data_IF_190921897557
#
_entry.id   IF_190921897557
#
_cell.length_a   1.000
_cell.length_b   1.000
_cell.length_c   1.000
_cell.angle_alpha   90.00
_cell.angle_beta   90.00
_cell.angle_gamma   90.00
#
_symmetry.space_group_name_H-M   'P 1'
#
loop_
_entity.id
_entity.type
_entity.pdbx_description
1 polymer ?
#
# COMPACT_ATOMS: atom_id res chain seq x y z
N UNK A 1 -12.60 -4.37 5.39
CA UNK A 1 -11.39 -4.40 4.37
C UNK A 1 -11.32 -6.08 3.64
N UNK A 2 -11.32 -5.91 2.43
CA UNK A 2 -11.07 -7.43 1.71
C UNK A 2 -9.43 -7.62 1.51
N UNK A 3 -9.40 -8.51 1.60
CA UNK A 3 -8.10 -9.19 1.74
C UNK A 3 -7.98 -10.99 1.25
N UNK A 4 -6.90 -10.87 -0.07
CA UNK A 4 -6.68 -12.05 -0.80
C UNK A 4 -5.16 -12.30 -0.79
N UNK A 5 -4.77 -13.09 -0.88
CA UNK A 5 -3.25 -14.08 -0.93
C UNK A 5 -3.47 -14.72 -2.19
N UNK A 6 -1.70 -14.90 -2.73
CA UNK A 6 -1.85 -15.83 -3.72
C UNK A 6 -0.37 -15.82 -3.87
N UNK A 7 0.05 -16.64 -4.47
CA UNK A 7 1.24 -16.97 -4.79
C UNK A 7 1.82 -18.09 -5.57
N UNK A 8 2.57 -17.70 -6.19
CA UNK A 8 3.37 -18.86 -7.83
C UNK A 8 4.88 -19.15 -7.46
N UNK A 9 5.36 -19.51 -8.47
CA UNK A 9 6.87 -19.53 -8.83
C UNK A 9 7.76 -18.71 -8.17
N UNK A 10 7.63 -17.33 -8.41
CA UNK A 10 8.08 -15.96 -8.37
C UNK A 10 7.99 -15.23 -6.86
N UNK A 11 7.08 -15.60 -5.74
CA UNK A 11 6.81 -14.84 -4.96
C UNK A 11 5.28 -14.90 -4.42
N UNK A 12 4.96 -14.26 -3.85
CA UNK A 12 3.20 -13.98 -3.03
C UNK A 12 2.95 -12.59 -3.55
N UNK A 13 1.91 -12.49 -3.06
CA UNK A 13 0.93 -11.42 -3.66
C UNK A 13 0.13 -11.36 -2.13
N UNK A 14 -0.36 -10.10 -2.28
CA UNK A 14 -1.36 -9.72 -1.42
C UNK A 14 -2.46 -8.49 -2.02
N UNK A 15 -3.62 -8.73 -2.18
CA UNK A 15 -4.48 -7.71 -2.66
C UNK A 15 -5.93 -7.23 -1.45
N UNK A 16 -5.58 -6.19 -1.56
CA UNK A 16 -6.32 -5.29 -0.83
C UNK A 16 -7.68 -4.65 -0.76
N UNK A 17 -8.79 -4.68 -0.71
CA UNK A 17 -9.81 -3.75 -0.93
C UNK A 17 -10.42 -2.99 -0.51
N UNK A 18 -10.77 -1.27 -0.30
CA UNK A 18 -11.48 -1.05 0.86
C UNK A 18 -12.09 -0.25 -0.48
N UNK A 19 -13.40 0.12 0.34
CA UNK A 19 -14.11 1.32 0.12
C UNK A 19 -14.31 2.52 0.57
N UNK A 20 -14.34 3.71 0.37
CA UNK A 20 -13.82 4.80 0.53
C UNK A 20 -14.96 5.98 0.66
N UNK A 21 -15.28 6.54 1.76
CA UNK A 21 -16.67 7.66 1.37
C UNK A 21 -15.81 9.11 0.65
N UNK A 22 -15.07 9.02 -0.13
CA UNK A 22 -14.63 10.09 -0.76
C UNK A 22 -14.47 10.00 -2.31
N UNK A 23 -14.24 11.07 -2.68
CA UNK A 23 -13.91 10.74 -4.50
C UNK A 23 -12.44 10.60 -4.85
N UNK A 24 -12.39 10.01 -6.23
CA UNK A 24 -11.25 9.31 -6.43
C UNK A 24 -9.90 10.39 -6.60
N UNK A 25 -10.43 12.05 -6.93
CA UNK A 25 -9.65 12.93 -6.93
C UNK A 25 -9.15 13.55 -5.60
N UNK A 26 -9.77 13.55 -4.85
CA UNK A 26 -8.86 13.18 -3.09
C UNK A 26 -8.09 12.51 -3.00
N UNK A 27 -8.77 10.99 -3.03
CA UNK A 27 -8.06 9.70 -2.70
C UNK A 27 -6.34 9.68 -3.55
N UNK A 28 -6.48 10.47 -4.73
CA UNK A 28 -5.15 9.97 -6.12
C UNK A 28 -4.22 11.31 -5.12
N UNK A 29 -4.94 12.14 -4.34
CA UNK A 29 -3.89 13.11 -4.18
C UNK A 29 -3.20 12.68 -2.54
N UNK A 30 -3.55 11.68 -1.81
CA UNK A 30 -3.36 10.82 -1.15
C UNK A 30 -1.94 10.38 -1.19
N UNK A 31 -2.54 9.56 -2.46
CA UNK A 31 -1.47 8.05 -3.29
C UNK A 31 -0.15 8.99 -4.00
N UNK A 32 -0.51 9.71 -4.94
CA UNK A 32 0.47 10.41 -5.84
C UNK A 32 0.89 11.65 -5.41
N UNK A 33 1.09 12.74 -4.60
CA UNK A 33 1.69 13.82 -4.01
C UNK A 33 2.48 13.34 -2.95
N UNK A 34 3.45 14.22 -2.46
CA UNK A 34 4.59 14.22 -1.15
C UNK A 34 2.99 14.59 -0.46
N UNK A 35 2.50 15.73 -0.37
CA UNK A 35 1.80 16.09 0.59
C UNK A 35 0.50 15.55 1.30
N UNK A 36 0.20 14.03 0.31
CA UNK A 36 -0.89 13.33 0.63
C UNK A 36 -0.32 12.10 1.26
N UNK A 37 0.76 11.55 0.71
CA UNK A 37 1.35 10.41 0.77
C UNK A 37 2.39 10.83 2.37
N UNK A 38 2.78 11.67 2.62
CA UNK A 38 3.11 11.66 4.18
C UNK A 38 2.42 11.86 5.19
N UNK A 39 1.08 11.93 4.93
CA UNK A 39 0.06 11.57 6.07
C UNK A 39 -0.03 10.36 6.08
N UNK A 40 0.23 9.46 5.50
CA UNK A 40 0.04 7.83 5.69
C UNK A 40 0.83 7.10 6.05
N UNK A 41 2.19 7.77 5.48
CA UNK A 41 3.62 7.13 5.40
C UNK A 41 4.37 8.44 5.20
N UNK A 42 4.89 9.01 6.47
CA UNK A 42 5.38 10.55 6.31
C UNK A 42 7.12 9.93 5.65
N UNK A 43 7.74 8.65 5.78
CA UNK A 43 9.31 8.44 5.03
C UNK A 43 9.00 8.90 3.33
N UNK A 44 7.97 8.44 3.04
CA UNK A 44 7.87 9.01 1.58
C UNK A 44 7.41 10.03 0.80
N UNK A 45 8.12 10.28 0.11
CA UNK A 45 8.52 11.74 -0.86
C UNK A 45 8.39 11.44 -2.50
N UNK A 46 7.16 12.34 -3.01
CA UNK A 46 7.53 12.05 -4.32
C UNK A 46 9.15 13.79 -4.97
N UNK A 47 9.50 12.79 -5.68
CA UNK A 47 10.70 13.83 -6.93
C UNK A 47 10.05 14.29 -8.39
N UNK A 48 9.77 13.28 -8.82
CA UNK A 48 8.98 13.28 -10.43
C UNK A 48 7.85 13.18 -10.45
N UNK A 49 6.63 13.16 -10.84
CA UNK A 49 5.80 12.16 -11.28
C UNK A 49 5.36 11.57 -12.64
N UNK A 50 5.07 10.67 -12.78
CA UNK A 50 4.46 10.19 -14.00
C UNK A 50 5.73 8.46 -14.21
N UNK A 51 5.06 7.66 -14.82
CA UNK A 51 5.96 6.54 -15.40
C UNK A 51 7.39 6.94 -15.66
N UNK A 52 8.07 5.91 -14.99
CA UNK A 52 9.98 6.53 -14.82
C UNK A 52 9.87 7.40 -13.60
N UNK A 53 9.16 8.61 -13.37
CA UNK A 53 9.02 8.99 -12.02
C UNK A 53 9.86 8.68 -10.81
N UNK A 54 10.15 9.63 -9.90
CA UNK A 54 10.91 9.08 -8.48
C UNK A 54 10.43 9.46 -7.55
N UNK A 55 10.45 7.99 -6.61
CA UNK A 55 10.05 8.35 -5.02
C UNK A 55 11.29 7.64 -3.99
N UNK A 56 10.67 8.68 -2.88
CA UNK A 56 12.31 8.43 -2.35
C UNK A 56 11.50 7.68 -0.75
N UNK A 57 12.32 6.71 -0.46
CA UNK A 57 12.05 6.65 1.07
C UNK A 57 13.21 6.72 2.60
N UNK A 58 13.03 7.96 2.99
CA UNK A 58 13.93 8.57 3.66
C UNK A 58 14.05 7.20 4.86
N UNK A 59 14.74 6.82 5.30
CA UNK A 59 15.69 6.20 6.47
C UNK A 59 16.74 7.02 7.52
N UNK A 60 16.17 6.78 8.60
CA UNK A 60 16.72 7.92 9.68
C UNK A 60 18.52 8.02 9.76
N UNK A 61 19.09 6.92 9.51
CA UNK A 61 20.25 6.70 9.62
C UNK A 61 21.10 6.09 7.94
N UNK A 62 20.42 5.78 7.29
CA UNK A 62 21.00 5.73 5.55
C UNK A 62 20.84 6.43 4.25
N UNK A 63 21.12 6.69 3.57
CA UNK A 63 20.92 7.06 2.51
C UNK A 63 19.56 7.08 1.74
N UNK A 64 18.74 8.05 1.40
CA UNK A 64 17.44 7.31 1.01
C UNK A 64 17.57 6.28 -0.21
N UNK A 65 16.13 5.37 0.24
CA UNK A 65 16.15 4.62 -1.15
C UNK A 65 15.17 5.34 -2.31
N UNK A 66 15.58 4.84 -3.07
CA UNK A 66 15.00 5.52 -4.98
C UNK A 66 14.14 4.23 -5.11
N UNK A 67 13.00 4.53 -5.54
CA UNK A 67 12.02 3.74 -5.86
C UNK A 67 11.68 4.39 -7.34
N UNK A 68 11.16 3.41 -8.25
CA UNK A 68 10.79 3.70 -9.58
C UNK A 68 9.57 3.72 -10.00
N UNK A 69 8.55 4.68 -10.21
CA UNK A 69 7.18 4.65 -10.53
C UNK A 69 6.70 3.85 -11.96
N UNK A 70 6.04 2.74 -11.47
CA UNK A 70 5.85 2.00 -12.78
C UNK A 70 4.65 2.51 -13.71
N UNK A 71 4.37 2.35 -12.80
CA UNK A 71 2.51 2.89 -13.11
C UNK A 71 2.07 4.05 -12.90
N UNK A 72 1.33 5.12 -13.63
CA UNK A 72 0.83 6.43 -13.38
C UNK A 72 -0.28 7.04 -14.16
N UNK A 73 -1.41 6.96 -13.86
CA UNK A 73 -2.16 7.38 -15.24
C UNK A 73 -3.11 8.01 -13.24
N UNK A 74 -3.72 9.67 -13.90
CA UNK A 74 -3.79 10.39 -12.91
C UNK A 74 -5.55 9.74 -12.50
N UNK A 75 -5.86 10.16 -11.41
CA UNK A 75 -7.08 9.40 -10.82
C UNK A 75 -7.52 8.41 -10.98
N UNK A 76 -6.62 7.44 -10.86
CA UNK A 76 -6.67 5.80 -11.78
C UNK A 76 -6.33 5.08 -11.03
N UNK A 77 -4.57 5.30 -11.14
CA UNK A 77 -3.57 4.14 -10.67
C UNK A 77 -2.39 4.94 -10.67
N UNK A 78 -1.35 4.47 -9.65
CA UNK A 78 -0.16 4.86 -9.39
C UNK A 78 0.18 3.70 -8.65
N UNK A 79 1.68 2.99 -9.35
CA UNK A 79 2.39 1.86 -8.76
C UNK A 79 3.89 2.07 -9.36
N UNK A 80 5.02 1.87 -8.15
CA UNK A 80 5.83 1.79 -8.37
C UNK A 80 6.71 0.47 -7.20
N UNK A 81 8.49 0.54 -7.66
CA UNK A 81 9.26 -0.69 -7.17
C UNK A 81 9.05 -0.47 -5.61
N UNK A 82 9.39 -1.24 -4.70
CA UNK A 82 9.54 -1.60 -3.18
C UNK A 82 10.33 -2.39 -2.88
N UNK A 83 11.56 -2.03 -2.51
CA UNK A 83 12.52 -2.97 -2.85
C UNK A 83 12.73 -3.49 -3.76
N UNK A 84 13.15 -4.59 -3.31
CA UNK A 84 12.73 -6.07 -4.60
C UNK A 84 11.53 -6.15 -5.11
N UNK A 85 10.36 -6.04 -5.00
CA UNK A 85 9.18 -6.16 -4.86
C UNK A 85 8.33 -4.96 -5.27
N UNK A 86 7.10 -5.51 -5.85
CA UNK A 86 6.36 -4.09 -6.34
C UNK A 86 4.70 -3.85 -5.45
N UNK A 87 4.47 -2.49 -5.53
CA UNK A 87 3.18 -2.54 -5.11
C UNK A 87 2.71 -1.28 -6.25
N UNK A 88 0.94 -1.37 -6.46
CA UNK A 88 0.14 -0.98 -7.01
C UNK A 88 -1.09 -0.33 -6.19
N UNK A 89 -1.46 0.64 -6.20
CA UNK A 89 -3.19 1.56 -6.23
C UNK A 89 -3.91 1.23 -7.23
N UNK A 90 -4.92 1.11 -7.57
CA UNK A 90 -6.22 1.34 -8.32
C UNK A 90 -7.43 1.82 -7.62
N UNK A 91 -8.06 3.03 -8.41
CA UNK A 91 -9.32 3.29 -7.86
C UNK A 91 -10.14 3.50 -9.02
N UNK A 92 -11.40 2.42 -8.47
CA UNK A 92 -12.68 2.33 -8.84
C UNK A 92 -13.40 3.21 -8.71
N UNK A 93 -14.22 3.56 -9.31
CA UNK A 93 -15.63 4.52 -9.45
C UNK A 93 -16.74 4.04 -8.64
N UNK A 94 -17.79 3.91 -7.54
CA UNK A 94 -18.85 3.09 -7.72
C UNK A 94 -19.70 4.23 -6.84
N UNK A 95 -20.54 4.25 -7.06
CA UNK A 95 -22.05 5.08 -7.21
C UNK A 95 -21.91 6.39 -6.06
N UNK A 96 -21.29 5.75 -4.68
CA UNK A 96 -21.60 7.17 -4.38
C UNK A 96 -19.99 6.53 -3.30
N UNK A 97 -19.24 5.78 -3.36
CA UNK A 97 -18.00 5.59 -2.89
C UNK A 97 -17.09 5.62 -3.78
N UNK A 98 -15.65 5.38 -3.57
CA UNK A 98 -14.25 4.73 -4.41
C UNK A 98 -13.84 3.59 -4.04
N UNK A 99 -13.98 2.57 -4.71
CA UNK A 99 -13.23 2.05 -4.15
C UNK A 99 -11.45 1.53 -4.72
N UNK A 100 -10.59 1.70 -3.23
CA UNK A 100 -9.09 1.12 -3.35
C UNK A 100 -8.77 0.26 -3.34
N UNK A 101 -8.09 -0.41 -4.16
CA UNK A 101 -7.60 -1.81 -4.42
C UNK A 101 -6.08 -1.35 -4.75
N UNK A 102 -5.46 -2.38 -3.66
CA UNK A 102 -3.87 -2.46 -3.17
C UNK A 102 -3.47 -3.79 -4.25
N UNK A 103 -2.54 -3.51 -4.73
CA UNK A 103 -1.56 -4.92 -4.88
C UNK A 103 -0.36 -5.04 -4.62
N UNK A 104 0.23 -5.72 -3.66
CA UNK A 104 1.73 -6.05 -3.67
C UNK A 104 2.15 -7.64 -4.10
N UNK A 105 3.47 -7.21 -4.76
CA UNK A 105 4.11 -8.80 -5.03
C UNK A 105 5.09 -7.89 -4.08
N UNK A 106 6.05 -9.39 -3.55
CA UNK A 106 7.01 -10.05 -2.97
C UNK A 106 7.72 -10.90 -2.56
N UNK A 107 8.89 -11.27 -3.67
CA UNK A 107 9.66 -12.66 -4.46
C UNK A 107 9.92 -13.40 -3.13
N UNK A 108 10.28 -14.34 -2.93
CA UNK A 108 10.49 -15.19 -2.25
C UNK A 108 11.31 -15.05 -1.33
N UNK A 109 12.47 -14.62 -1.50
CA UNK A 109 13.73 -14.23 -0.97
C UNK A 109 13.55 -12.42 -0.41
N UNK A 110 12.18 -11.88 -0.04
CA UNK A 110 11.93 -10.95 0.49
C UNK A 110 11.68 -10.92 1.77
N UNK A 111 12.40 -10.33 2.88
CA UNK A 111 12.64 -10.60 4.26
C UNK A 111 11.08 -10.10 4.62
N UNK A 112 10.83 -10.83 5.93
CA UNK A 112 9.35 -10.52 6.66
C UNK A 112 8.30 -9.96 6.09
N UNK A 113 7.85 -10.58 4.85
CA UNK A 113 6.57 -10.60 4.15
C UNK A 113 5.55 -10.19 4.95
N UNK A 114 5.20 -11.34 6.32
CA UNK A 114 4.08 -10.96 6.66
C UNK A 114 4.10 -9.38 7.74
N UNK A 115 5.19 -8.68 7.71
CA UNK A 115 5.46 -7.74 8.58
C UNK A 115 5.27 -6.72 7.50
N UNK A 116 5.55 -7.05 6.50
CA UNK A 116 5.23 -5.74 5.04
C UNK A 116 3.60 -5.54 4.83
N UNK A 117 3.29 -7.14 4.40
CA UNK A 117 1.94 -7.21 4.66
C UNK A 117 0.55 -6.54 5.06
N UNK A 118 1.22 -6.55 6.99
CA UNK A 118 0.53 -6.09 7.77
C UNK A 118 0.64 -4.27 8.18
N UNK A 119 2.24 -3.84 7.60
CA UNK A 119 2.14 -2.24 7.03
C UNK A 119 1.07 -1.95 6.08
N UNK A 120 1.21 -2.41 4.70
CA UNK A 120 0.46 -2.21 3.94
C UNK A 120 -1.30 -2.26 4.58
N UNK A 121 -1.86 -3.00 5.11
CA UNK A 121 -2.96 -3.11 5.89
C UNK A 121 -3.35 -2.21 6.85
N UNK A 122 -2.26 -1.84 7.59
CA UNK A 122 -2.48 -0.65 8.51
C UNK A 122 -2.47 0.95 7.46
N UNK A 123 -1.31 0.87 6.38
CA UNK A 123 -1.90 2.07 6.07
C UNK A 123 -2.93 2.28 4.50
N UNK A 124 -3.33 1.35 4.30
CA UNK A 124 -5.07 1.03 3.82
C UNK A 124 -6.13 1.57 4.17
N UNK A 125 -6.30 1.27 5.08
CA UNK A 125 -7.00 1.78 6.57
C UNK A 125 -6.72 3.10 7.05
N UNK A 126 -5.17 3.25 6.93
CA UNK A 126 -5.15 4.83 7.42
C UNK A 126 -5.24 5.92 6.69
N UNK A 127 -5.04 5.38 4.93
CA UNK A 127 -5.92 6.35 4.08
C UNK A 127 -7.41 6.50 4.05
N UNK A 128 -7.88 5.24 4.28
CA UNK A 128 -9.10 5.64 4.64
C UNK A 128 -10.18 6.20 5.78
N UNK A 129 -9.51 6.59 6.79
CA UNK A 129 -9.44 7.35 8.19
C UNK A 129 -9.55 9.17 7.43
N UNK A 130 -8.24 9.35 6.79
CA UNK A 130 -7.62 10.40 6.84
C UNK A 130 -8.56 11.00 5.43
N UNK A 131 -9.25 10.11 4.66
CA UNK A 131 -9.83 10.89 3.79
C UNK A 131 -11.69 10.61 4.24
N UNK A 132 -11.49 9.98 4.92
CA UNK A 132 -13.11 10.23 5.91
C UNK A 132 -13.00 11.25 6.83
N UNK A 133 -12.73 11.25 7.71
CA UNK A 133 -12.02 12.39 9.35
C UNK A 133 -11.22 13.15 9.14
N UNK A 134 -10.42 13.15 8.20
CA UNK A 134 -9.11 14.01 7.65
C UNK A 134 -8.12 14.09 8.75
N UNK A 135 -8.23 12.68 9.62
CA UNK A 135 -7.22 12.33 10.71
C UNK A 135 -6.23 10.51 10.13
N UNK A 136 -5.25 10.19 10.53
CA UNK A 136 -4.53 8.97 10.31
C UNK A 136 -5.37 8.24 10.99
N UNK A 137 -4.98 6.69 10.98
CA UNK A 137 -5.34 5.82 12.32
C UNK A 137 -4.27 6.16 13.13
N UNK A 138 -3.80 6.07 14.23
CA UNK A 138 -2.76 5.55 15.29
C UNK A 138 -2.18 4.16 15.35
N UNK A 139 -0.98 4.10 15.07
CA UNK A 139 -0.29 3.54 14.94
C UNK A 139 0.12 2.71 16.46
N UNK A 140 0.04 3.17 17.49
CA UNK A 140 -0.01 2.09 19.05
C UNK A 140 -1.12 1.63 19.01
N UNK A 141 -2.55 2.25 18.42
CA UNK A 141 -3.99 1.08 18.82
C UNK A 141 -3.62 0.14 17.86
N UNK A 142 -3.17 -0.07 17.16
CA UNK A 142 -2.69 -1.23 15.67
C UNK A 142 -2.60 -2.50 16.44
N UNK A 143 -3.04 -3.18 16.85
CA UNK A 143 -2.76 -4.87 17.24
C UNK A 143 -1.70 -5.51 16.07
N UNK A 144 -0.81 -5.09 15.45
CA UNK A 144 0.33 -5.75 14.43
C UNK A 144 0.48 -6.94 14.85
N UNK A 145 0.36 -7.75 16.91
CA UNK A 145 1.04 -9.02 16.66
C UNK A 145 -0.29 -9.96 16.20
N UNK A 146 -1.57 -9.66 16.32
CA UNK A 146 -2.87 -10.48 16.06
C UNK A 146 -2.50 -10.38 14.69
N UNK A 147 -2.74 -8.90 13.76
CA UNK A 147 -2.73 -8.77 12.03
C UNK A 147 -1.70 -9.82 11.61
N UNK A 148 -0.49 -10.33 12.53
CA UNK A 148 0.62 -10.91 12.00
C UNK A 148 0.34 -12.51 12.11
N UNK A 149 -0.05 -12.82 13.20
CA UNK A 149 -0.64 -14.28 13.20
C UNK A 149 -1.92 -14.76 12.40
N UNK A 150 -2.77 -13.67 12.26
CA UNK A 150 -3.74 -13.96 11.10
C UNK A 150 -3.26 -14.10 9.88
N UNK A 151 -2.30 -13.11 9.57
CA UNK A 151 -1.60 -13.08 8.40
C UNK A 151 -0.80 -14.58 7.78
N UNK A 152 0.22 -14.96 8.82
CA UNK A 152 0.57 -16.11 8.76
C UNK A 152 -0.19 -17.22 8.89
N UNK A 153 -1.59 -17.56 9.60
CA UNK A 153 -2.39 -18.89 9.46
C UNK A 153 -3.27 -18.91 7.88
N UNK A 154 -3.58 -17.45 7.54
CA UNK A 154 -3.71 -17.46 6.18
C UNK A 154 -2.73 -17.84 4.92
N UNK A 155 -1.84 -17.51 5.28
CA UNK A 155 -1.16 -18.06 3.93
C UNK A 155 -0.07 -19.93 4.23
N UNK A 156 -0.07 -20.08 5.55
CA UNK A 156 -0.05 -21.12 5.84
C UNK A 156 -1.31 -22.14 4.72
N UNK A 157 -2.81 -21.94 5.18
CA UNK A 157 -3.79 -22.85 4.43
C UNK A 157 -3.58 -22.77 3.31
N UNK A 158 -3.33 -21.37 2.75
CA UNK A 158 -2.87 -21.52 0.79
C UNK A 158 -1.65 -22.32 0.09
N UNK A 159 -0.79 -22.74 1.47
CA UNK A 159 0.10 -23.93 1.27
C UNK A 159 -0.11 -25.23 1.06
N UNK A 160 -1.12 -25.35 1.69
CA UNK A 160 -1.99 -26.46 1.87
C UNK A 160 -3.00 -27.10 0.45
N UNK A 161 -3.26 -26.21 -0.19
CA UNK A 161 -4.46 -26.23 -1.24
C UNK A 161 -3.84 -26.16 -2.57
#
# INVERSE_FOLDING_TARGET
>A
MEVQYSKDGHGVYQTLKINIDADKEAIFKYLSTTEGIQQWFPQLSFETRGVNGKIYFHLEKQDDLEMTITYFKENKTIGFTWDIGTVKFELNNKVQQTELTFIEYLPSEFPHIILDFAGWQFHMESIKSIAETGKPINSQDYDFDNKNEAIEAQLKLENEM
#
